data_IF_400423965672
#
_entry.id   IF_400423965672
#
_cell.length_a   1.000
_cell.length_b   1.000
_cell.length_c   1.000
_cell.angle_alpha   90.00
_cell.angle_beta   90.00
_cell.angle_gamma   90.00
#
_symmetry.space_group_name_H-M   'P 1'
#
loop_
_entity.id
_entity.type
_entity.pdbx_description
1 polymer ?
#
# COMPACT_ATOMS: atom_id res chain seq x y z
N UNK A 1 -4.08 -2.96 -12.71
CA UNK A 1 -5.21 -2.25 -13.33
C UNK A 1 -6.16 -2.93 -12.11
N UNK A 2 -7.13 -1.78 -12.31
CA UNK A 2 -8.73 -1.93 -10.95
C UNK A 2 -9.12 -3.61 -11.56
N UNK A 3 -9.26 -4.17 -10.42
CA UNK A 3 -9.37 -5.91 -10.15
C UNK A 3 -8.38 -6.26 -9.69
N UNK A 4 -6.88 -6.07 -9.88
CA UNK A 4 -6.06 -7.13 -10.16
C UNK A 4 -5.81 -6.78 -8.32
N UNK A 5 -5.47 -8.33 -7.74
CA UNK A 5 -4.54 -8.38 -6.39
C UNK A 5 -3.47 -8.50 -6.38
N UNK A 6 -2.48 -7.79 -5.09
CA UNK A 6 -1.25 -7.90 -4.81
C UNK A 6 -1.49 -8.43 -3.42
N UNK A 7 -0.42 -9.09 -3.61
CA UNK A 7 0.26 -9.99 -2.20
C UNK A 7 1.91 -9.16 -2.56
N UNK A 8 2.05 -8.60 -1.16
CA UNK A 8 3.40 -8.01 -0.85
C UNK A 8 4.44 -9.02 0.07
N UNK A 9 5.12 -9.67 -0.19
CA UNK A 9 5.84 -10.97 0.57
C UNK A 9 6.38 -10.03 1.18
N UNK A 10 7.07 -9.26 1.23
CA UNK A 10 7.85 -8.10 2.52
C UNK A 10 7.14 -7.36 3.10
N UNK A 11 7.49 -6.73 4.20
CA UNK A 11 7.63 -5.55 4.82
C UNK A 11 7.40 -4.54 4.41
N UNK A 12 5.79 -3.64 4.37
CA UNK A 12 5.69 -2.18 3.45
C UNK A 12 5.58 -1.41 4.47
N UNK A 13 6.67 -0.62 4.46
CA UNK A 13 6.14 0.72 5.37
C UNK A 13 6.02 1.82 4.71
N UNK A 14 5.15 2.70 5.00
CA UNK A 14 4.52 3.91 4.06
C UNK A 14 4.12 4.99 5.52
N UNK A 15 3.18 6.08 5.39
CA UNK A 15 2.75 7.33 5.98
C UNK A 15 1.45 7.48 5.95
N UNK A 16 0.88 7.26 7.68
CA UNK A 16 -0.52 7.81 7.39
C UNK A 16 -0.96 8.90 7.16
N UNK A 17 -2.11 9.28 6.65
CA UNK A 17 -2.51 10.33 6.62
C UNK A 17 -2.90 10.79 4.81
N UNK A 18 -3.38 11.68 4.60
CA UNK A 18 -4.04 12.36 3.33
C UNK A 18 -3.18 12.95 2.34
N UNK A 19 -1.72 13.23 3.23
CA UNK A 19 -0.93 13.96 2.60
C UNK A 19 0.43 12.53 1.70
N UNK A 20 1.40 12.66 1.13
CA UNK A 20 2.12 12.18 0.44
C UNK A 20 3.39 12.15 1.97
N UNK A 21 4.34 11.34 1.87
CA UNK A 21 5.20 11.19 2.99
C UNK A 21 6.50 12.66 2.78
N UNK A 22 6.16 13.47 3.60
CA UNK A 22 7.20 14.96 3.15
C UNK A 22 8.38 14.45 3.37
N UNK A 23 9.36 14.15 2.50
CA UNK A 23 10.90 13.45 2.50
C UNK A 23 11.31 13.52 1.21
N UNK A 24 12.64 13.70 0.88
CA UNK A 24 13.32 13.86 -0.47
C UNK A 24 13.44 13.04 -1.10
N UNK A 25 13.24 11.88 -0.73
CA UNK A 25 12.74 10.28 -1.71
C UNK A 25 11.90 10.23 -2.11
N UNK A 26 10.41 10.84 -1.21
CA UNK A 26 9.40 10.74 -2.28
C UNK A 26 8.77 11.62 -2.46
N UNK A 27 9.12 13.56 -2.97
CA UNK A 27 8.48 13.82 -3.87
C UNK A 27 8.75 13.71 -4.82
N UNK A 28 9.59 12.99 -5.56
CA UNK A 28 9.85 12.74 -6.91
C UNK A 28 9.61 11.40 -7.62
N UNK A 29 8.93 11.21 -6.82
CA UNK A 29 8.32 9.52 -7.12
C UNK A 29 7.31 9.93 -8.36
N UNK A 30 7.37 8.82 -9.39
CA UNK A 30 6.09 8.88 -10.62
C UNK A 30 4.67 7.78 -9.86
N UNK A 31 4.78 7.55 -8.79
CA UNK A 31 4.03 6.62 -8.88
C UNK A 31 3.49 6.74 -6.97
N UNK A 32 2.58 7.25 -6.93
CA UNK A 32 1.75 7.51 -5.44
C UNK A 32 0.65 5.69 -4.72
N UNK A 33 1.00 4.97 -4.06
CA UNK A 33 -0.16 4.25 -3.64
C UNK A 33 -1.00 4.95 -2.55
N UNK A 34 -2.29 4.70 -2.72
CA UNK A 34 -3.58 5.00 -1.88
C UNK A 34 -3.82 3.63 -1.22
N UNK A 35 -3.45 3.01 -0.10
CA UNK A 35 -4.22 2.41 1.10
C UNK A 35 -4.83 2.50 1.76
N UNK A 36 -5.67 1.59 1.89
CA UNK A 36 -7.13 1.35 3.06
C UNK A 36 -6.92 0.23 3.54
N UNK A 37 -6.56 0.31 4.59
CA UNK A 37 -6.14 -0.62 5.52
C UNK A 37 -6.75 -0.58 7.09
N UNK A 38 -7.23 -1.68 7.78
CA UNK A 38 -7.44 -1.81 8.89
C UNK A 38 -6.18 -2.45 9.97
N UNK A 39 -5.60 -2.81 9.29
CA UNK A 39 -4.37 -3.92 10.41
C UNK A 39 -3.13 -3.25 10.07
N UNK A 40 -2.54 -2.40 9.10
CA UNK A 40 -1.50 -1.39 9.30
C UNK A 40 -1.10 -0.92 11.10
N UNK A 41 0.12 -1.19 11.35
CA UNK A 41 0.67 -0.96 12.52
C UNK A 41 1.52 0.43 12.58
N UNK A 42 1.26 1.48 13.31
CA UNK A 42 1.38 2.58 13.53
C UNK A 42 3.11 2.20 14.64
N UNK A 43 4.31 2.33 13.62
CA UNK A 43 5.72 2.03 14.11
C UNK A 43 6.48 3.07 14.50
N UNK A 44 5.69 4.08 15.29
CA UNK A 44 6.31 5.57 15.40
C UNK A 44 7.04 5.61 16.62
N UNK A 45 6.09 4.64 18.03
CA UNK A 45 7.27 4.09 19.09
C UNK A 45 9.00 3.60 18.92
N UNK A 46 9.00 2.98 17.49
CA UNK A 46 9.95 2.07 17.45
C UNK A 46 10.61 2.42 16.46
N UNK A 47 10.15 3.50 15.71
CA UNK A 47 11.08 4.12 14.45
C UNK A 47 11.90 5.14 15.06
N UNK A 48 13.17 5.35 13.66
CA UNK A 48 14.07 6.13 14.27
C UNK A 48 13.27 7.67 14.22
N UNK A 49 12.10 7.63 13.51
CA UNK A 49 11.34 8.97 13.13
C UNK A 49 10.26 8.85 13.56
N UNK A 50 10.10 8.84 14.98
CA UNK A 50 8.40 8.88 15.44
C UNK A 50 7.34 9.66 14.58
N UNK A 51 7.39 10.80 14.10
CA UNK A 51 7.38 12.08 14.01
C UNK A 51 6.59 11.89 12.70
N UNK A 52 7.22 10.95 11.67
CA UNK A 52 6.41 10.50 10.64
C UNK A 52 5.52 10.03 10.25
N UNK A 53 5.09 9.42 11.36
CA UNK A 53 2.96 8.92 11.12
C UNK A 53 3.42 7.36 10.07
N UNK A 54 4.52 6.90 10.76
CA UNK A 54 5.03 5.62 9.71
C UNK A 54 3.86 4.43 10.31
N UNK A 55 3.58 3.86 9.06
CA UNK A 55 2.67 2.91 9.78
C UNK A 55 3.42 1.18 8.49
N UNK A 56 3.44 0.29 9.13
CA UNK A 56 4.11 -1.16 8.84
C UNK A 56 2.93 -1.92 8.34
N UNK A 57 3.51 -2.46 7.33
CA UNK A 57 2.14 -3.67 6.94
C UNK A 57 2.93 -5.07 7.24
N UNK A 58 2.43 -5.72 7.49
CA UNK A 58 3.33 -7.30 7.66
C UNK A 58 3.49 -7.72 6.35
N UNK A 59 4.31 -8.75 6.24
CA UNK A 59 4.68 -9.49 5.35
C UNK A 59 3.14 -10.46 4.18
N UNK A 60 2.90 -10.94 3.63
CA UNK A 60 1.91 -11.30 2.26
C UNK A 60 0.71 -10.51 2.46
N UNK A 61 0.97 -9.05 3.44
CA UNK A 61 -0.29 -8.41 3.22
C UNK A 61 -1.20 -8.19 1.79
N UNK A 62 -2.33 -8.81 1.45
CA UNK A 62 -2.95 -8.77 -0.11
C UNK A 62 -4.13 -7.14 -0.53
N UNK A 63 -3.82 -7.45 -1.62
CA UNK A 63 -4.13 -5.42 -1.48
C UNK A 63 -5.37 -5.84 -3.01
N UNK A 64 -6.57 -5.56 -3.42
CA UNK A 64 -7.07 -4.95 -4.44
C UNK A 64 -6.88 -3.71 -4.58
N UNK A 65 -6.20 -3.63 -5.94
CA UNK A 65 -6.17 -2.40 -6.50
C UNK A 65 -7.77 -1.93 -7.19
N UNK A 66 -8.35 -1.45 -6.91
CA UNK A 66 -9.79 -0.68 -7.08
C UNK A 66 -9.86 0.56 -8.31
N UNK A 67 -8.84 1.37 -8.20
CA UNK A 67 -8.63 2.71 -8.96
C UNK A 67 -7.38 2.50 -9.46
N UNK A 68 -7.32 3.53 -10.83
CA UNK A 68 -6.43 4.10 -11.15
C UNK A 68 -6.04 4.98 -11.55
N UNK A 69 -5.33 5.96 -11.67
CA UNK A 69 -5.40 7.43 -11.58
C UNK A 69 -4.72 8.03 -12.17
N UNK A 70 -4.11 8.69 -13.49
CA UNK A 70 -2.99 9.69 -14.47
C UNK A 70 -2.75 10.87 -14.53
N UNK A 71 -2.15 11.77 -13.60
CA UNK A 71 -2.55 13.28 -13.65
C UNK A 71 -1.06 13.80 -14.22
N UNK A 72 -0.55 14.62 -14.54
CA UNK A 72 0.43 15.49 -15.30
C UNK A 72 1.13 15.26 -16.48
N UNK A 73 0.07 14.94 -17.62
CA UNK A 73 0.22 14.18 -18.91
C UNK A 73 0.58 12.48 -18.80
N UNK A 74 0.07 11.81 -18.14
CA UNK A 74 0.39 10.29 -17.84
C UNK A 74 1.77 10.49 -16.71
N UNK A 75 2.38 10.98 -16.09
CA UNK A 75 3.55 10.86 -15.75
C UNK A 75 3.51 10.90 -14.52
N UNK A 76 2.10 10.85 -13.71
CA UNK A 76 2.37 10.36 -12.13
C UNK A 76 0.79 9.63 -12.05
N UNK A 77 1.42 8.10 -11.30
CA UNK A 77 0.27 7.42 -11.54
C UNK A 77 -0.27 7.69 -9.56
N UNK A 78 -1.21 7.24 -9.73
CA UNK A 78 -2.01 7.24 -8.29
C UNK A 78 -3.21 5.85 -8.41
N UNK A 79 -2.36 5.27 -7.27
CA UNK A 79 -2.66 3.48 -7.50
C UNK A 79 -3.55 3.26 -6.37
N UNK A 80 -4.87 3.16 -6.18
CA UNK A 80 -5.86 3.00 -5.00
C UNK A 80 -5.46 2.17 -4.69
N UNK A 81 -5.77 1.10 -3.58
CA UNK A 81 -5.78 -0.34 -2.80
C UNK A 81 -6.60 -0.33 -1.67
N UNK A 82 -6.95 -1.61 -1.61
CA UNK A 82 -7.51 -1.95 -0.23
C UNK A 82 -7.44 -3.23 0.23
N UNK A 83 -6.78 -3.09 1.24
CA UNK A 83 -6.28 -4.24 2.06
C UNK A 83 -7.53 -5.46 2.15
N UNK A 84 -7.07 -6.94 2.18
CA UNK A 84 -8.39 -7.88 1.76
C UNK A 84 -7.37 -8.64 3.45
N UNK A 85 -8.52 -8.94 3.95
CA UNK A 85 -8.16 -10.09 5.09
C UNK A 85 -8.91 -11.42 4.38
N UNK A 86 -8.47 -12.25 3.47
CA UNK A 86 -8.11 -13.49 3.11
C UNK A 86 -8.03 -14.56 3.90
N UNK A 87 -9.20 -15.13 4.36
CA UNK A 87 -8.89 -16.19 5.00
C UNK A 87 -8.58 -17.43 4.06
N UNK A 88 -7.31 -18.44 4.93
CA UNK A 88 -7.05 -19.64 3.91
C UNK A 88 -8.34 -20.45 3.83
N UNK A 89 -8.99 -20.50 2.74
CA UNK A 89 -9.89 -21.05 2.53
C UNK A 89 -10.61 -21.48 1.19
N UNK A 90 -10.98 -20.60 0.63
CA UNK A 90 -11.70 -20.36 -0.66
C UNK A 90 -11.51 -19.46 -1.65
N UNK A 91 -10.94 -19.97 -3.20
CA UNK A 91 -10.90 -19.00 -4.09
C UNK A 91 -12.50 -18.59 -4.56
N UNK A 92 -13.49 -18.88 -4.39
CA UNK A 92 -14.83 -18.12 -5.05
C UNK A 92 -15.25 -17.56 -4.15
N UNK A 93 -14.84 -17.82 -2.77
CA UNK A 93 -14.86 -16.07 -1.94
C UNK A 93 -14.29 -15.20 -1.84
N UNK A 94 -13.03 -15.82 -2.34
CA UNK A 94 -12.29 -14.39 -2.69
C UNK A 94 -12.64 -13.66 -3.80
N UNK A 95 -12.89 -14.07 -4.98
CA UNK A 95 -13.66 -13.57 -6.03
C UNK A 95 -14.97 -12.73 -5.83
N UNK A 96 -15.77 -13.37 -4.93
CA UNK A 96 -16.78 -12.68 -4.35
C UNK A 96 -16.55 -11.57 -3.40
N UNK A 97 -15.69 -11.04 -2.43
CA UNK A 97 -15.32 -10.41 -1.97
C UNK A 97 -14.56 -9.60 -2.77
N UNK A 98 -13.73 -9.73 -3.65
CA UNK A 98 -13.34 -8.93 -4.55
C UNK A 98 -14.65 -8.00 -5.23
N UNK A 99 -15.46 -8.54 -6.17
CA UNK A 99 -16.36 -8.05 -6.56
C UNK A 99 -17.34 -7.45 -5.64
N UNK A 100 -17.46 -7.79 -4.13
CA UNK A 100 -18.49 -6.90 -3.54
C UNK A 100 -17.66 -5.33 -3.10
N UNK A 101 -16.04 -5.32 -2.99
CA UNK A 101 -15.29 -4.24 -2.67
C UNK A 101 -15.03 -3.65 -3.99
N UNK A 102 -14.86 -4.21 -5.05
CA UNK A 102 -15.28 -3.03 -6.25
C UNK A 102 -16.00 -2.24 -6.02
N UNK A 103 -17.57 -2.72 -6.07
CA UNK A 103 -18.53 -1.67 -5.67
C UNK A 103 -19.31 -1.18 -4.34
N UNK A 104 -18.66 -1.40 -3.42
CA UNK A 104 -18.61 -0.59 -2.26
C UNK A 104 -18.57 0.93 -1.95
N UNK A 105 -19.73 1.52 -1.74
CA UNK A 105 -19.61 2.93 -1.69
C UNK A 105 -18.61 3.26 0.18
N UNK A 106 -18.94 2.36 0.50
CA UNK A 106 -18.39 2.92 2.12
C UNK A 106 -17.02 2.85 2.00
N UNK A 107 -16.62 3.84 2.79
CA UNK A 107 -15.34 4.68 3.04
C UNK A 107 -14.84 5.03 4.22
N UNK A 108 -13.92 4.08 5.00
CA UNK A 108 -12.63 4.52 6.40
C UNK A 108 -11.87 4.97 5.50
N UNK A 109 -11.28 6.15 5.72
CA UNK A 109 -9.95 6.31 5.21
C UNK A 109 -8.86 6.00 5.68
N UNK A 110 -7.61 5.19 5.26
CA UNK A 110 -6.24 5.31 5.38
C UNK A 110 -5.80 5.85 3.75
N UNK A 111 -5.03 7.25 3.74
CA UNK A 111 -4.76 7.13 2.82
C UNK A 111 -2.87 7.10 2.51
N UNK A 112 -2.52 6.20 1.77
CA UNK A 112 -1.59 5.85 2.53
C UNK A 112 -0.53 5.57 1.10
N UNK A 113 1.18 5.89 1.03
CA UNK A 113 1.98 6.25 0.07
C UNK A 113 3.23 5.21 0.20
N UNK A 114 3.37 3.86 -0.71
CA UNK A 114 4.16 2.73 -0.44
C UNK A 114 5.24 2.89 -1.30
N UNK A 115 6.63 2.61 -0.67
CA UNK A 115 7.74 2.79 -1.73
C UNK A 115 7.91 1.44 -1.85
N UNK A 116 7.99 1.66 -3.48
CA UNK A 116 8.85 0.55 -4.52
C UNK A 116 9.64 0.86 -4.32
N UNK A 117 11.33 0.98 -4.01
CA UNK A 117 12.10 0.53 -4.34
C UNK A 117 11.82 -0.78 -5.71
N UNK A 118 12.62 -0.72 -6.49
CA UNK A 118 13.06 -1.75 -7.96
C UNK A 118 13.31 -3.03 -6.83
N UNK A 119 11.94 -3.80 -7.70
CA UNK A 119 12.15 -5.30 -7.88
C UNK A 119 12.92 -6.10 -8.31
N UNK A 120 13.62 -5.30 -9.20
CA UNK A 120 15.39 -5.55 -10.12
C UNK A 120 16.63 -5.77 -9.75
N UNK A 121 16.76 -5.13 -8.44
CA UNK A 121 18.29 -5.25 -8.18
C UNK A 121 18.65 -6.38 -7.15
N UNK A 122 18.99 -7.48 -7.32
CA UNK A 122 20.00 -8.47 -6.70
C UNK A 122 21.35 -8.14 -6.76
N UNK A 123 21.13 -7.60 -5.70
CA UNK A 123 22.54 -7.69 -4.82
C UNK A 123 22.26 -7.14 -3.28
N UNK A 124 23.22 -7.40 -2.28
CA UNK A 124 23.68 -7.08 -1.06
C UNK A 124 22.69 -6.92 -0.36
N UNK A 125 23.07 -7.92 0.79
CA UNK A 125 22.61 -7.92 2.47
C UNK A 125 23.30 -6.74 2.76
N UNK A 126 22.36 -5.95 3.94
CA UNK A 126 22.25 -5.57 4.86
C UNK A 126 21.09 -5.16 5.91
N UNK A 127 21.00 -5.70 6.89
CA UNK A 127 19.99 -5.46 8.20
C UNK A 127 20.51 -4.43 8.36
N UNK A 128 19.87 -2.97 8.89
CA UNK A 128 20.00 -2.77 10.36
C UNK A 128 18.94 -1.93 10.70
N UNK A 129 18.45 -1.92 12.22
CA UNK A 129 17.50 -2.19 12.65
C UNK A 129 16.37 -0.90 12.78
#
# INVERSE_FOLDING_TARGET
>A
MPGSLIMWPKFNSSKKGKEVARGGGFNERNTHFKIYSLTGRPIGKFSHFPDEDEILFLPYSTFIVFRHETTHHGALHTIYMRQLELGLGDQKKTDEIVQSELNSNERKFVKVTVDSRDLTSSSGDTYSF
#
